data_IF_663231250480
#
_entry.id   IF_663231250480
#
_cell.length_a   1.000
_cell.length_b   1.000
_cell.length_c   1.000
_cell.angle_alpha   90.00
_cell.angle_beta   90.00
_cell.angle_gamma   90.00
#
_symmetry.space_group_name_H-M   'P 1'
#
loop_
_entity.id
_entity.type
_entity.pdbx_description
1 polymer ?
#
# COMPACT_ATOMS: atom_id res chain seq x y z
N UNK A 1 47.71 23.38 7.95
CA UNK A 1 46.10 23.06 7.32
C UNK A 1 45.11 23.47 8.54
N UNK A 2 44.49 24.38 6.94
CA UNK A 2 43.37 25.20 8.18
C UNK A 2 42.11 24.23 7.50
N UNK A 3 41.59 23.38 8.99
CA UNK A 3 40.57 22.96 9.46
C UNK A 3 39.34 23.95 8.64
N UNK A 4 38.45 24.25 7.27
CA UNK A 4 37.62 25.12 7.40
C UNK A 4 36.80 24.61 8.18
N UNK A 5 35.93 25.10 9.37
CA UNK A 5 34.93 24.95 10.17
C UNK A 5 33.50 25.34 9.01
N UNK A 6 32.49 24.18 9.46
CA UNK A 6 31.36 24.38 8.43
C UNK A 6 30.50 25.29 9.07
N UNK A 7 31.30 26.11 9.79
CA UNK A 7 30.09 27.48 10.61
C UNK A 7 30.36 28.46 10.21
N UNK A 8 30.85 28.15 8.52
CA UNK A 8 31.41 29.72 8.40
C UNK A 8 29.68 30.07 7.39
N UNK A 9 29.53 29.29 6.91
CA UNK A 9 27.99 29.14 5.62
C UNK A 9 26.54 29.94 6.51
N UNK A 10 25.85 31.08 5.68
CA UNK A 10 24.70 31.80 6.64
C UNK A 10 23.75 30.61 6.21
N UNK A 11 22.86 31.06 7.27
CA UNK A 11 21.61 29.95 7.60
C UNK A 11 20.86 29.46 6.31
N UNK A 12 20.76 30.69 5.83
CA UNK A 12 19.56 30.27 4.07
C UNK A 12 20.47 29.07 3.28
N UNK A 13 21.87 29.31 3.22
CA UNK A 13 22.81 28.82 2.94
C UNK A 13 22.78 26.99 3.63
N UNK A 14 22.77 26.64 4.41
CA UNK A 14 22.56 25.17 5.32
C UNK A 14 21.08 24.70 4.97
N UNK A 15 20.04 25.95 4.98
CA UNK A 15 18.98 25.38 4.92
C UNK A 15 18.75 24.75 4.08
N UNK A 16 18.96 25.23 2.44
CA UNK A 16 18.88 25.02 1.45
C UNK A 16 19.67 23.62 0.97
N UNK A 17 20.81 23.60 1.46
CA UNK A 17 21.71 22.14 1.72
C UNK A 17 20.82 21.26 2.30
N UNK A 18 20.39 21.46 3.61
CA UNK A 18 19.77 20.84 4.13
C UNK A 18 18.47 20.06 3.25
N UNK A 19 17.46 20.69 2.70
CA UNK A 19 16.52 20.79 1.60
C UNK A 19 16.50 19.33 0.87
N UNK A 20 18.14 19.70 0.50
CA UNK A 20 18.35 18.44 -0.62
C UNK A 20 18.82 17.13 0.22
N UNK A 21 18.73 17.13 1.60
CA UNK A 21 18.68 15.63 2.33
C UNK A 21 17.45 15.10 2.70
N UNK A 22 17.86 14.10 3.68
CA UNK A 22 16.37 13.57 4.06
C UNK A 22 15.87 13.94 5.18
N UNK A 23 14.58 14.05 5.60
CA UNK A 23 13.99 14.66 6.58
C UNK A 23 15.38 13.42 8.04
N UNK A 24 15.31 12.45 7.63
CA UNK A 24 16.20 11.72 8.76
C UNK A 24 17.82 12.45 9.33
N UNK A 25 18.21 13.04 8.26
CA UNK A 25 19.23 13.55 8.41
C UNK A 25 19.84 14.86 8.69
N UNK A 26 18.36 15.51 8.35
CA UNK A 26 18.08 17.20 8.61
C UNK A 26 17.68 17.12 10.36
N UNK A 27 16.85 15.80 10.79
CA UNK A 27 16.98 16.02 12.19
C UNK A 27 18.08 15.47 13.20
N UNK A 28 19.47 15.03 12.44
CA UNK A 28 20.47 14.41 13.31
C UNK A 28 21.02 15.81 13.08
N UNK A 29 21.00 16.10 11.92
CA UNK A 29 21.78 17.69 11.92
C UNK A 29 21.51 19.05 12.83
N UNK A 30 20.59 18.86 13.63
CA UNK A 30 20.34 19.69 14.63
C UNK A 30 21.32 19.64 15.93
N UNK A 31 21.35 18.28 16.07
CA UNK A 31 22.73 18.20 17.04
C UNK A 31 23.89 18.83 17.05
N UNK A 32 24.37 19.09 15.90
CA UNK A 32 25.87 19.50 15.22
C UNK A 32 26.30 21.14 15.85
N UNK A 33 25.17 21.84 15.71
CA UNK A 33 24.99 23.15 16.12
C UNK A 33 23.93 24.29 16.35
N UNK A 34 24.47 25.00 16.97
CA UNK A 34 22.73 26.22 17.11
C UNK A 34 22.31 26.85 15.72
N UNK A 35 23.36 27.39 14.60
CA UNK A 35 22.61 27.45 13.18
C UNK A 35 22.24 26.33 12.60
N UNK A 36 22.89 25.04 12.76
CA UNK A 36 22.33 24.18 11.97
C UNK A 36 20.70 23.83 12.70
N UNK A 37 20.82 24.17 14.22
CA UNK A 37 19.17 24.01 14.75
C UNK A 37 18.59 24.44 14.29
N UNK A 38 18.68 25.72 14.20
CA UNK A 38 17.90 27.09 13.16
C UNK A 38 17.63 26.67 12.22
N UNK A 39 18.73 26.44 11.07
CA UNK A 39 18.30 26.09 9.85
C UNK A 39 17.44 25.11 9.41
N UNK A 40 17.44 24.10 9.89
CA UNK A 40 16.71 22.64 9.96
C UNK A 40 15.52 22.76 10.65
N UNK A 41 15.15 23.64 11.29
CA UNK A 41 13.88 24.09 11.29
C UNK A 41 13.06 24.88 10.86
N UNK A 42 13.76 25.30 9.54
CA UNK A 42 13.26 26.78 8.98
C UNK A 42 11.99 25.98 7.94
N UNK A 43 11.11 26.70 7.72
CA UNK A 43 9.87 25.66 6.88
C UNK A 43 10.02 25.80 5.53
N UNK A 44 11.85 26.56 5.09
CA UNK A 44 12.08 26.34 3.70
C UNK A 44 12.57 24.75 3.55
N UNK A 45 12.83 24.22 4.61
CA UNK A 45 13.52 22.70 4.24
C UNK A 45 12.41 21.78 4.47
N UNK A 46 11.56 22.35 5.20
CA UNK A 46 10.19 21.12 5.52
C UNK A 46 9.22 21.41 4.32
N UNK A 47 9.22 22.21 3.25
CA UNK A 47 8.37 22.84 2.21
C UNK A 47 8.96 21.50 1.11
N UNK A 48 10.49 21.29 0.80
CA UNK A 48 10.46 20.05 0.30
C UNK A 48 10.47 18.86 0.66
N UNK A 49 10.19 18.53 1.85
CA UNK A 49 10.14 17.39 2.65
C UNK A 49 8.29 16.76 2.46
N UNK A 50 7.67 17.77 2.31
CA UNK A 50 6.12 17.92 2.22
C UNK A 50 5.84 17.02 0.45
N UNK A 51 4.68 16.27 0.32
CA UNK A 51 4.37 16.52 -0.99
C UNK A 51 3.44 17.38 -1.35
N UNK A 52 4.29 17.63 -2.78
CA UNK A 52 3.64 18.60 -3.67
C UNK A 52 1.79 18.61 -3.51
N UNK A 53 1.18 17.67 -2.91
CA UNK A 53 -0.11 17.80 -2.82
C UNK A 53 -0.60 17.66 -1.52
N UNK A 54 0.08 18.47 -0.43
CA UNK A 54 -0.09 18.63 1.12
C UNK A 54 -1.79 18.83 1.21
N UNK A 55 -1.70 20.52 0.85
CA UNK A 55 -2.51 20.88 0.43
C UNK A 55 -4.44 20.77 0.02
N UNK A 56 -4.18 19.75 -0.82
CA UNK A 56 -4.76 18.65 -0.94
C UNK A 56 -5.73 17.78 0.10
N UNK A 57 -4.81 17.08 0.69
CA UNK A 57 -4.67 16.46 1.86
C UNK A 57 -5.31 16.61 3.21
N UNK A 58 -4.95 17.73 3.41
CA UNK A 58 -5.15 18.89 4.32
C UNK A 58 -6.97 19.05 3.98
N UNK A 59 -7.32 19.52 2.74
CA UNK A 59 -8.87 20.15 2.37
C UNK A 59 -9.76 19.25 2.55
N UNK A 60 -8.80 17.44 2.31
CA UNK A 60 -9.95 15.92 1.98
C UNK A 60 -9.67 15.67 3.42
N UNK A 61 -9.06 16.08 4.56
CA UNK A 61 -8.95 15.42 5.65
C UNK A 61 -9.86 15.41 6.57
N UNK A 62 -10.67 13.90 7.28
CA UNK A 62 -11.72 14.13 7.40
C UNK A 62 -11.93 14.59 9.29
N UNK A 63 -11.01 14.87 9.96
CA UNK A 63 -10.32 15.80 10.95
C UNK A 63 -9.45 17.16 10.59
N UNK A 64 -9.93 17.94 11.41
CA UNK A 64 -9.03 19.44 10.86
C UNK A 64 -7.51 18.69 11.67
N UNK A 65 -6.96 19.16 10.68
CA UNK A 65 -5.20 19.22 10.54
C UNK A 65 -4.93 20.96 10.88
N UNK A 66 -4.58 20.83 12.42
CA UNK A 66 -3.92 22.11 12.78
C UNK A 66 -2.02 21.68 13.19
N UNK A 67 -1.62 23.10 12.45
CA UNK A 67 -0.24 23.08 12.68
C UNK A 67 0.25 24.03 12.80
N UNK A 68 1.21 24.26 13.80
CA UNK A 68 1.87 25.69 13.55
C UNK A 68 3.35 25.97 12.89
N UNK A 69 4.07 24.90 12.21
CA UNK A 69 5.00 25.12 11.49
C UNK A 69 5.05 23.98 9.95
N UNK A 70 5.88 23.79 9.10
CA UNK A 70 5.83 22.68 8.51
C UNK A 70 6.29 21.51 8.91
N UNK A 71 7.33 21.43 9.60
CA UNK A 71 7.55 20.53 10.59
C UNK A 71 6.38 20.08 10.94
N UNK A 72 6.38 20.67 11.91
CA UNK A 72 4.79 20.30 12.80
C UNK A 72 3.86 18.88 12.15
N UNK A 73 3.37 19.94 10.49
CA UNK A 73 2.66 19.26 9.51
C UNK A 73 3.39 17.98 9.37
N UNK A 74 4.51 17.64 8.69
CA UNK A 74 5.50 16.55 8.33
C UNK A 74 4.97 15.59 9.17
N UNK A 75 5.65 15.79 10.50
CA UNK A 75 5.38 14.70 11.27
C UNK A 75 4.01 14.13 11.87
N UNK A 76 2.65 14.96 12.09
CA UNK A 76 1.65 14.89 12.11
C UNK A 76 1.24 13.91 10.79
N UNK A 77 1.22 14.19 9.65
CA UNK A 77 1.28 13.34 8.42
C UNK A 77 1.90 11.92 8.34
N UNK A 78 2.78 11.98 9.30
CA UNK A 78 3.53 10.50 9.21
C UNK A 78 2.48 9.71 9.84
N UNK A 79 1.54 10.25 10.75
CA UNK A 79 0.25 9.40 11.08
C UNK A 79 -0.68 9.16 10.10
N UNK A 80 -1.57 8.01 10.29
CA UNK A 80 -2.85 7.88 9.34
C UNK A 80 -3.39 8.87 9.49
N UNK A 81 -4.16 9.41 7.89
CA UNK A 81 -4.81 10.48 8.22
C UNK A 81 -5.53 10.28 7.32
N UNK A 82 -7.15 10.04 7.38
CA UNK A 82 -8.42 9.49 6.46
C UNK A 82 -8.78 10.45 5.69
N UNK A 83 -8.91 10.29 4.67
CA UNK A 83 -9.41 11.34 3.38
C UNK A 83 -10.88 10.56 2.60
N UNK A 84 -10.79 11.21 1.94
CA UNK A 84 -12.54 10.65 1.14
C UNK A 84 -13.45 10.00 2.00
N UNK A 85 -14.30 10.94 2.91
CA UNK A 85 -15.49 9.95 3.75
C UNK A 85 -14.65 8.82 4.66
N UNK A 86 -13.27 8.99 4.79
CA UNK A 86 -12.48 7.53 5.54
C UNK A 86 -12.52 6.38 4.43
N UNK A 87 -12.86 6.44 3.97
CA UNK A 87 -12.17 5.53 2.83
C UNK A 87 -10.75 5.24 2.02
N UNK A 88 -9.75 6.57 2.25
CA UNK A 88 -8.42 6.60 2.04
C UNK A 88 -7.86 6.80 2.91
N UNK A 89 -6.51 6.09 3.65
CA UNK A 89 -6.10 6.55 4.40
C UNK A 89 -4.35 6.60 3.77
N UNK A 90 -4.26 7.66 4.01
CA UNK A 90 -2.68 8.66 3.36
C UNK A 90 -1.87 8.86 5.18
N UNK A 91 -0.67 8.56 4.98
CA UNK A 91 0.15 8.68 5.69
C UNK A 91 1.71 8.98 4.62
N UNK A 92 2.55 9.49 5.36
CA UNK A 92 4.03 9.78 5.22
C UNK A 92 5.26 8.88 5.10
N UNK A 93 5.71 8.22 4.38
CA UNK A 93 6.96 7.67 5.19
C UNK A 93 8.14 8.29 5.78
N UNK A 94 8.63 7.75 6.79
CA UNK A 94 9.30 8.64 7.43
C UNK A 94 10.51 9.25 7.05
N UNK A 95 11.36 8.09 6.12
CA UNK A 95 12.45 8.28 5.58
C UNK A 95 12.51 9.21 4.42
N UNK A 96 11.79 9.21 3.56
CA UNK A 96 11.66 9.57 2.21
C UNK A 96 10.24 10.64 2.28
N UNK A 97 9.73 10.83 3.43
CA UNK A 97 8.56 11.70 3.07
C UNK A 97 7.40 11.46 1.70
N UNK A 98 7.62 10.76 1.49
CA UNK A 98 6.60 9.71 -0.31
C UNK A 98 5.18 9.59 0.62
N UNK A 99 3.96 9.83 -0.15
CA UNK A 99 3.04 9.35 0.47
C UNK A 99 2.97 8.18 0.39
N UNK A 100 2.88 7.28 1.41
CA UNK A 100 1.68 5.79 1.72
C UNK A 100 0.43 6.47 1.56
N UNK A 101 -0.36 5.18 0.66
CA UNK A 101 -1.71 5.37 0.68
C UNK A 101 -2.67 3.78 0.57
N UNK A 102 -3.76 4.26 1.33
CA UNK A 102 -4.04 3.18 1.73
C UNK A 102 -5.49 3.33 0.69
N UNK A 103 -6.46 2.60 0.31
CA UNK A 103 -7.79 2.15 -0.19
C UNK A 103 -8.56 1.03 0.42
N UNK A 104 -9.55 1.58 0.78
CA UNK A 104 -10.47 0.61 2.06
C UNK A 104 -11.24 -0.62 0.92
N UNK A 105 -12.02 -1.37 1.56
CA UNK A 105 -12.87 -2.12 0.77
C UNK A 105 -13.74 -1.96 0.11
N UNK A 106 -14.30 -0.44 0.58
CA UNK A 106 -15.57 0.22 0.34
C UNK A 106 -15.12 0.92 -0.75
N UNK A 107 -14.07 1.60 -1.57
CA UNK A 107 -13.25 2.04 -2.53
C UNK A 107 -12.64 1.26 -3.62
N UNK A 108 -13.15 -0.30 -3.21
CA UNK A 108 -12.66 -0.97 -4.25
C UNK A 108 -14.02 -1.46 -4.88
N UNK A 109 -14.15 -1.74 -6.22
CA UNK A 109 -15.06 -2.07 -6.89
C UNK A 109 -14.56 -3.97 -6.78
N UNK A 110 -15.42 -4.70 -5.88
CA UNK A 110 -15.67 -6.28 -5.44
C UNK A 110 -16.30 -6.88 -6.45
N UNK A 111 -16.55 -7.61 -7.34
CA UNK A 111 -17.77 -8.89 -8.17
C UNK A 111 -18.09 -9.20 -7.20
N UNK A 112 -19.61 -8.82 -6.72
CA UNK A 112 -20.92 -9.66 -6.38
C UNK A 112 -20.48 -8.55 -4.66
N UNK A 113 -19.93 -7.58 -4.45
CA UNK A 113 -20.09 -7.09 -2.70
C UNK A 113 -21.70 -6.98 -2.66
N UNK A 114 -22.36 -6.65 -3.84
CA UNK A 114 -23.96 -6.35 -2.68
C UNK A 114 -25.09 -7.62 -2.66
N UNK A 115 -24.44 -8.67 -3.12
CA UNK A 115 -25.10 -9.59 -2.73
C UNK A 115 -24.72 -10.46 -1.39
N UNK A 116 -25.55 -10.06 -0.42
CA UNK A 116 -24.90 -10.79 0.68
C UNK A 116 -24.58 -12.42 0.98
N UNK A 117 -25.28 -13.21 0.00
CA UNK A 117 -24.45 -14.34 0.35
C UNK A 117 -23.64 -14.48 -0.57
N UNK A 118 -22.56 -13.70 -1.01
CA UNK A 118 -21.56 -13.77 -1.84
C UNK A 118 -20.41 -13.12 -0.53
N UNK A 119 -21.10 -12.01 -0.28
CA UNK A 119 -20.16 -10.90 0.49
C UNK A 119 -21.06 -10.32 1.88
N UNK A 120 -20.13 -10.66 2.86
CA UNK A 120 -20.21 -9.71 4.13
C UNK A 120 -19.82 -8.59 4.58
N UNK A 121 -19.85 -7.30 4.89
CA UNK A 121 -19.29 -6.13 5.37
C UNK A 121 -19.32 -6.16 6.69
N UNK A 122 -18.69 -5.97 7.55
CA UNK A 122 -18.34 -6.41 8.83
C UNK A 122 -17.22 -5.24 9.63
N UNK A 123 -17.33 -4.91 10.37
CA UNK A 123 -16.68 -4.26 11.14
C UNK A 123 -15.48 -5.07 12.32
N UNK A 124 -13.68 -4.94 11.92
CA UNK A 124 -13.26 -5.97 12.40
C UNK A 124 -12.35 -4.94 13.59
N UNK A 125 -11.62 -5.20 14.84
CA UNK A 125 -11.31 -4.53 15.66
C UNK A 125 -9.79 -4.58 15.40
N UNK A 126 -9.21 -5.15 14.78
CA UNK A 126 -7.84 -5.32 13.98
C UNK A 126 -8.12 -4.75 12.41
N UNK A 127 -8.96 -4.38 12.17
CA UNK A 127 -8.98 -2.98 10.56
C UNK A 127 -8.40 -1.60 10.85
N UNK A 128 -7.95 -1.25 9.96
CA UNK A 128 -7.61 0.69 10.13
C UNK A 128 -9.21 0.94 9.51
N UNK A 129 -9.70 0.25 8.77
CA UNK A 129 -11.18 1.21 8.11
C UNK A 129 -12.33 0.20 8.62
N UNK A 130 -13.02 1.25 9.43
CA UNK A 130 -14.75 0.50 9.82
C UNK A 130 -15.39 -0.53 9.64
N UNK A 131 -15.10 -1.00 7.90
CA UNK A 131 -15.52 -1.76 7.19
C UNK A 131 -14.59 -2.83 6.77
N UNK A 132 -14.98 -4.36 6.55
CA UNK A 132 -13.30 -4.96 6.22
C UNK A 132 -15.05 -5.69 5.27
N UNK A 133 -14.85 -6.32 3.63
CA UNK A 133 -15.70 -7.26 3.03
C UNK A 133 -14.69 -9.07 3.35
N UNK A 134 -15.86 -9.65 3.89
CA UNK A 134 -15.50 -11.16 4.02
C UNK A 134 -15.50 -11.86 2.86
N UNK A 135 -15.44 -12.73 2.16
CA UNK A 135 -16.23 -13.71 1.14
C UNK A 135 -16.75 -14.69 2.10
N UNK A 136 -18.18 -14.39 2.04
CA UNK A 136 -18.51 -16.25 2.33
C UNK A 136 -18.89 -17.17 1.47
N UNK A 137 -18.97 -17.04 0.42
CA UNK A 137 -19.10 -17.86 -1.08
C UNK A 137 -19.48 -17.37 -2.19
N UNK A 138 -18.21 -17.71 -3.21
CA UNK A 138 -18.46 -17.39 -4.54
C UNK A 138 -17.48 -18.02 -5.63
N UNK A 139 -18.13 -18.40 -7.16
CA UNK A 139 -17.17 -18.78 -7.64
C UNK A 139 -16.41 -18.15 -8.87
N UNK A 140 -16.91 -16.63 -8.26
CA UNK A 140 -16.42 -15.17 -9.05
C UNK A 140 -15.42 -15.02 -7.68
N UNK A 141 -14.30 -14.18 -8.19
CA UNK A 141 -13.25 -13.48 -7.12
C UNK A 141 -12.33 -12.48 -7.94
N UNK A 142 -12.90 -11.49 -8.01
CA UNK A 142 -12.84 -9.82 -9.28
C UNK A 142 -12.33 -8.85 -8.16
N UNK A 143 -11.44 -8.91 -7.49
CA UNK A 143 -10.98 -7.30 -6.68
C UNK A 143 -10.04 -6.25 -7.47
N UNK A 144 -11.40 -5.10 -8.02
CA UNK A 144 -10.66 -3.43 -8.29
C UNK A 144 -10.59 -2.48 -8.24
N UNK A 145 -8.92 -1.75 -7.65
CA UNK A 145 -8.65 -0.80 -6.98
C UNK A 145 -8.46 0.42 -8.30
N UNK A 146 -8.46 1.37 -8.40
CA UNK A 146 -8.40 2.79 -8.63
C UNK A 146 -7.96 3.31 -8.19
N UNK A 147 -7.16 4.30 -8.65
CA UNK A 147 -6.64 5.45 -7.97
C UNK A 147 -6.00 6.73 -8.96
N UNK A 148 -6.02 7.94 -9.04
CA UNK A 148 -5.16 8.58 -9.60
C UNK A 148 -3.97 9.03 -9.04
N UNK A 149 -3.10 8.93 -10.29
CA UNK A 149 -1.42 9.20 -9.55
C UNK A 149 -0.92 10.55 -8.87
N UNK A 150 -1.93 11.77 -9.38
CA UNK A 150 -1.70 12.85 -8.32
C UNK A 150 -2.15 12.83 -7.04
N UNK A 151 -2.46 11.69 -6.60
CA UNK A 151 -2.86 11.38 -4.83
C UNK A 151 -1.57 11.13 -4.57
N UNK A 152 -0.76 10.69 -5.53
CA UNK A 152 0.84 9.96 -4.87
C UNK A 152 1.84 11.03 -5.20
N UNK A 153 2.78 10.32 -4.68
CA UNK A 153 3.86 11.34 -5.03
C UNK A 153 4.47 11.28 -6.33
N UNK A 154 5.05 12.23 -7.08
CA UNK A 154 5.68 12.24 -8.06
C UNK A 154 7.08 12.07 -8.42
N UNK A 155 7.48 10.87 -9.55
CA UNK A 155 8.77 10.38 -9.84
C UNK A 155 9.38 9.45 -9.25
N UNK A 156 8.11 8.36 -8.31
CA UNK A 156 8.54 7.75 -7.42
C UNK A 156 7.91 6.37 -7.40
N UNK A 157 8.71 5.19 -7.51
CA UNK A 157 8.57 4.12 -8.14
C UNK A 157 7.34 3.37 -6.61
N UNK A 158 6.25 2.31 -7.27
CA UNK A 158 5.15 2.35 -6.37
C UNK A 158 5.07 0.68 -6.25
N UNK A 159 4.95 0.31 -5.53
CA UNK A 159 4.22 -1.42 -5.10
C UNK A 159 2.74 -1.17 -4.72
N UNK A 160 1.72 -2.46 -5.45
CA UNK A 160 0.42 -1.69 -4.67
C UNK A 160 -0.01 -3.25 -3.63
N UNK A 161 -0.47 -3.31 -2.96
CA UNK A 161 -0.21 -4.97 -2.01
C UNK A 161 -1.87 -5.12 -1.85
N UNK A 162 -1.99 -6.23 -2.10
CA UNK A 162 -3.80 -6.25 -1.47
C UNK A 162 -3.20 -6.75 0.04
N UNK A 163 -4.13 -6.08 0.90
CA UNK A 163 -3.82 -6.76 2.46
C UNK A 163 -5.82 -7.61 2.77
N UNK A 164 -5.15 -8.49 3.05
CA UNK A 164 -6.12 -9.21 3.43
C UNK A 164 -6.07 -10.34 4.54
N UNK A 165 -7.19 -10.98 4.90
CA UNK A 165 -6.91 -12.16 6.21
C UNK A 165 -7.44 -13.03 5.56
N UNK A 166 -7.16 -14.29 6.41
CA UNK A 166 -7.84 -15.67 5.82
C UNK A 166 -8.54 -15.99 6.90
N UNK A 167 -10.01 -16.50 7.15
CA UNK A 167 -10.58 -16.94 7.91
C UNK A 167 -10.03 -18.48 7.85
N UNK A 168 -10.35 -19.00 9.49
CA UNK A 168 -10.03 -20.50 9.62
C UNK A 168 -10.82 -21.91 9.02
N UNK A 169 -11.64 -21.37 8.54
CA UNK A 169 -12.98 -22.15 7.38
C UNK A 169 -12.84 -21.66 6.28
N UNK A 170 -11.48 -20.96 5.70
CA UNK A 170 -11.00 -20.18 4.64
C UNK A 170 -10.84 -21.60 3.13
N UNK A 171 -11.69 -22.09 2.10
CA UNK A 171 -11.42 -23.03 1.21
C UNK A 171 -11.48 -22.67 -0.29
N UNK A 172 -10.92 -23.29 -1.32
CA UNK A 172 -10.91 -23.10 -2.61
C UNK A 172 -9.90 -21.82 -3.31
N UNK A 173 -9.63 -21.02 -2.43
CA UNK A 173 -8.27 -19.88 -2.80
C UNK A 173 -7.07 -20.51 -2.90
N UNK A 174 -6.81 -21.20 -2.51
CA UNK A 174 -5.15 -22.02 -3.18
C UNK A 174 -5.41 -23.07 -4.09
N UNK A 175 -6.58 -23.32 -4.66
CA UNK A 175 -6.60 -24.35 -5.85
C UNK A 175 -5.55 -24.05 -6.83
N UNK A 176 -6.44 -22.69 -7.45
CA UNK A 176 -5.62 -21.62 -8.23
C UNK A 176 -5.02 -21.01 -8.32
N UNK A 177 -4.11 -20.49 -8.75
CA UNK A 177 -3.54 -19.03 -8.82
C UNK A 177 -4.29 -17.71 -8.87
N UNK A 178 -4.48 -16.98 -8.60
CA UNK A 178 -4.99 -15.32 -9.27
C UNK A 178 -4.45 -15.03 -9.68
N UNK A 179 -4.86 -14.24 -10.78
CA UNK A 179 -3.80 -13.03 -11.49
C UNK A 179 -4.22 -11.67 -11.40
N UNK A 180 -2.88 -11.35 -10.90
CA UNK A 180 -2.38 -10.14 -10.18
C UNK A 180 -2.25 -9.24 -11.31
N UNK A 181 -2.74 -7.90 -11.29
CA UNK A 181 -2.23 -6.94 -12.60
C UNK A 181 -2.45 -5.94 -12.04
N UNK A 182 -1.43 -4.86 -12.76
CA UNK A 182 -1.53 -3.40 -12.62
C UNK A 182 -1.49 -2.64 -13.77
N UNK A 183 -2.54 -1.63 -14.25
CA UNK A 183 -2.19 -0.95 -15.75
C UNK A 183 -2.52 0.50 -15.02
N UNK A 184 -1.02 0.87 -16.04
CA UNK A 184 -0.63 2.56 -16.36
C UNK A 184 -0.53 2.71 -17.51
N UNK A 185 -1.39 3.85 -17.84
CA UNK A 185 -1.35 4.09 -18.87
C UNK A 185 -1.36 3.43 -20.63
N UNK A 186 -2.00 2.23 -20.03
CA UNK A 186 -2.06 1.02 -21.30
C UNK A 186 -1.03 -0.01 -21.12
N UNK A 187 -0.36 0.41 -20.25
CA UNK A 187 0.45 -1.03 -19.96
C UNK A 187 -0.17 -1.59 -18.71
N UNK A 188 -0.34 -3.23 -18.83
CA UNK A 188 -0.45 -3.96 -18.21
C UNK A 188 0.71 -4.93 -17.83
N UNK A 189 1.05 -4.77 -16.63
CA UNK A 189 1.80 -5.77 -15.80
C UNK A 189 0.74 -6.50 -15.40
N UNK A 190 1.42 -8.04 -15.54
CA UNK A 190 0.48 -9.30 -15.01
C UNK A 190 1.46 -10.45 -14.11
N UNK A 191 1.33 -10.82 -13.12
CA UNK A 191 1.73 -11.58 -12.50
C UNK A 191 0.63 -12.73 -11.64
N UNK A 192 0.96 -13.40 -11.44
CA UNK A 192 0.20 -14.87 -10.94
C UNK A 192 1.00 -15.43 -9.49
N UNK A 193 -0.53 -15.53 -7.99
CA UNK A 193 0.07 -15.82 -6.74
C UNK A 193 -1.22 -16.38 -6.29
N UNK A 194 -0.59 -17.13 -5.49
CA UNK A 194 -1.76 -18.43 -5.01
C UNK A 194 -2.05 -17.39 -3.23
N UNK A 195 -3.23 -17.78 -2.99
CA UNK A 195 -3.77 -17.56 -1.63
C UNK A 195 -4.04 -17.84 -0.56
N UNK A 196 -2.73 -18.46 -0.19
CA UNK A 196 -2.39 -19.96 0.88
C UNK A 196 -1.26 -19.29 2.32
N UNK A 197 -2.12 -19.90 2.99
CA UNK A 197 -1.51 -19.46 4.48
C UNK A 197 -0.50 -20.55 4.38
N UNK A 198 0.43 -20.57 5.20
CA UNK A 198 1.59 -21.46 5.29
C UNK A 198 1.46 -21.99 6.39
N UNK A 199 0.66 -23.37 5.87
CA UNK A 199 0.00 -24.06 7.04
C UNK A 199 0.34 -25.70 7.10
N UNK A 200 1.39 -26.20 7.42
CA UNK A 200 1.87 -27.28 7.20
C UNK A 200 0.77 -28.82 7.08
N UNK A 201 0.09 -28.34 8.24
CA UNK A 201 -0.82 -29.44 8.41
C UNK A 201 -1.89 -29.99 7.58
N UNK A 202 -2.73 -28.27 7.33
CA UNK A 202 -3.77 -28.32 6.12
C UNK A 202 -3.41 -28.61 4.92
N UNK A 203 -1.90 -28.52 4.38
CA UNK A 203 -1.75 -28.63 3.26
C UNK A 203 -1.07 -29.88 2.99
N UNK A 204 -0.69 -30.87 4.23
CA UNK A 204 -0.56 -32.26 4.25
C UNK A 204 -1.80 -33.09 3.80
N UNK A 205 -2.91 -32.56 5.03
CA UNK A 205 -4.24 -33.38 4.63
C UNK A 205 -4.71 -32.66 3.10
N UNK A 206 -4.39 -31.84 2.87
CA UNK A 206 -5.11 -31.25 1.26
C UNK A 206 -4.07 -32.41 0.26
N UNK A 207 -2.73 -32.42 0.52
CA UNK A 207 -2.24 -33.51 -0.59
C UNK A 207 -2.99 -34.54 -0.10
N UNK A 208 -3.00 -35.39 0.45
CA UNK A 208 -3.30 -36.48 0.56
C UNK A 208 -4.75 -36.61 0.07
N UNK A 209 -6.03 -35.96 0.81
CA UNK A 209 -7.09 -36.25 0.17
C UNK A 209 -7.56 -35.80 -1.37
N UNK A 210 -6.81 -34.34 -2.01
CA UNK A 210 -7.31 -33.91 -3.08
C UNK A 210 -5.99 -33.62 -3.80
N UNK A 211 -4.99 -34.23 -3.54
CA UNK A 211 -3.64 -34.37 -4.68
C UNK A 211 -3.89 -34.55 -6.00
N UNK A 212 -4.79 -35.62 -6.54
CA UNK A 212 -5.63 -35.78 -7.86
C UNK A 212 -6.06 -34.27 -8.04
N UNK A 213 -6.84 -33.66 -7.72
CA UNK A 213 -7.80 -32.87 -7.88
C UNK A 213 -6.88 -31.64 -8.05
N UNK A 214 -5.88 -31.48 -7.30
CA UNK A 214 -5.13 -30.30 -7.25
C UNK A 214 -4.42 -30.08 -8.38
N UNK A 215 -3.69 -30.94 -8.50
CA UNK A 215 -2.55 -31.22 -9.60
C UNK A 215 -3.31 -31.38 -11.32
N UNK A 216 -4.94 -31.98 -11.27
CA UNK A 216 -5.70 -31.80 -12.83
C UNK A 216 -5.77 -29.82 -12.62
N UNK A 217 -6.11 -29.73 -11.59
CA UNK A 217 -6.53 -28.14 -11.68
C UNK A 217 -5.06 -27.09 -12.27
N UNK A 218 -4.17 -27.49 -11.34
CA UNK A 218 -2.98 -26.64 -11.88
C UNK A 218 -2.11 -27.34 -13.20
N UNK A 219 -2.65 -27.94 -13.85
CA UNK A 219 -2.00 -28.81 -15.57
C UNK A 219 -3.35 -27.64 -16.29
N UNK A 220 -4.15 -27.31 -15.90
CA UNK A 220 -5.38 -25.88 -16.29
C UNK A 220 -4.53 -24.89 -16.59
N UNK A 221 -3.54 -24.58 -15.82
CA UNK A 221 -2.64 -23.45 -16.22
C UNK A 221 -0.97 -23.16 -16.49
N UNK A 222 -0.91 -22.61 -17.16
CA UNK A 222 0.46 -22.20 -18.03
C UNK A 222 1.47 -21.69 -16.76
N UNK A 223 2.30 -22.75 -16.73
CA UNK A 223 3.48 -22.23 -15.68
C UNK A 223 4.37 -20.93 -16.51
N UNK A 224 3.66 -20.09 -17.00
CA UNK A 224 4.93 -18.93 -17.08
C UNK A 224 3.81 -17.56 -15.91
N UNK A 225 5.24 -17.27 -15.55
CA UNK A 225 4.86 -16.06 -14.00
C UNK A 225 6.07 -16.08 -12.95
N UNK A 226 6.02 -14.95 -12.74
CA UNK A 226 6.63 -15.09 -11.59
C UNK A 226 5.42 -15.39 -10.36
N UNK A 227 6.00 -16.60 -9.27
CA UNK A 227 4.68 -16.92 -8.43
C UNK A 227 4.92 -16.07 -7.16
N UNK A 228 4.16 -15.31 -6.49
CA UNK A 228 3.93 -14.39 -5.93
C UNK A 228 3.04 -15.60 -4.73
N UNK A 229 3.47 -15.76 -3.09
CA UNK A 229 3.22 -16.08 -1.85
C UNK A 229 2.31 -14.65 -1.25
N UNK A 230 1.47 -14.74 -0.32
CA UNK A 230 0.97 -13.99 0.18
C UNK A 230 2.24 -14.01 1.57
N UNK A 231 2.38 -12.77 2.21
CA UNK A 231 2.99 -12.99 3.16
C UNK A 231 2.45 -12.00 4.61
N UNK A 232 2.98 -12.61 5.54
CA UNK A 232 1.98 -12.66 7.19
C UNK A 232 3.03 -11.00 7.37
N UNK A 233 1.74 -9.88 8.09
CA UNK A 233 2.54 -9.12 8.72
C UNK A 233 2.41 -8.66 10.20
N UNK A 234 3.09 -7.96 10.57
CA UNK A 234 2.95 -7.37 12.21
C UNK A 234 2.13 -7.27 13.18
N UNK A 235 1.08 -6.97 12.02
CA UNK A 235 -1.05 -6.36 12.53
C UNK A 235 -1.23 -7.94 12.31
N UNK A 236 -0.76 -9.11 11.83
CA UNK A 236 -2.08 -10.18 11.69
C UNK A 236 -2.64 -9.96 10.66
N UNK A 237 -2.58 -9.17 9.92
CA UNK A 237 -3.00 -9.68 8.33
C UNK A 237 -2.01 -9.93 7.26
N UNK A 238 -2.35 -10.80 6.05
CA UNK A 238 -1.54 -10.99 5.03
C UNK A 238 -1.64 -9.52 3.74
N UNK A 239 -0.49 -9.81 3.04
CA UNK A 239 -0.68 -8.96 1.99
C UNK A 239 -0.19 -10.09 0.88
N UNK A 240 -0.36 -9.34 -0.28
CA UNK A 240 0.21 -10.41 -1.23
C UNK A 240 0.54 -8.80 -2.57
N UNK A 241 1.67 -8.92 -3.48
CA UNK A 241 2.21 -7.55 -4.12
C UNK A 241 1.21 -7.58 -5.31
N UNK A 242 0.49 -7.23 -5.83
CA UNK A 242 -0.07 -7.07 -7.02
C UNK A 242 0.83 -6.28 -8.41
N UNK A 243 1.90 -5.50 -7.74
CA UNK A 243 2.69 -5.28 -9.09
C UNK A 243 3.63 -3.98 -8.40
N UNK A 244 4.44 -3.76 -9.68
CA UNK A 244 5.22 -2.53 -9.48
C UNK A 244 4.78 -1.03 -10.60
N UNK A 245 4.74 0.20 -10.48
CA UNK A 245 4.55 1.24 -11.38
C UNK A 245 5.25 2.20 -10.94
N UNK A 246 6.12 2.96 -11.91
CA UNK A 246 6.94 3.86 -11.95
C UNK A 246 5.77 5.39 -11.59
N UNK A 247 5.33 5.86 -10.93
CA UNK A 247 4.61 7.29 -11.07
C UNK A 247 5.70 8.45 -11.40
N UNK A 248 4.91 8.59 -12.62
CA UNK A 248 5.52 9.48 -13.56
C UNK A 248 4.77 10.84 -13.33
N UNK A 249 5.28 12.19 -13.71
CA UNK A 249 4.30 13.43 -13.57
C UNK A 249 3.25 13.43 -14.71
N UNK A 250 2.32 13.09 -14.38
CA UNK A 250 0.84 13.68 -15.32
C UNK A 250 -0.32 13.52 -14.63
N UNK A 251 -1.61 13.37 -14.48
CA UNK A 251 -2.97 12.49 -14.61
C UNK A 251 -3.36 11.32 -15.46
N UNK A 252 -2.71 10.55 -14.59
CA UNK A 252 -3.57 9.05 -14.90
C UNK A 252 -3.85 8.28 -14.16
N UNK A 253 -4.69 7.11 -14.23
CA UNK A 253 -5.58 6.75 -13.94
C UNK A 253 -4.30 5.14 -13.37
N UNK A 254 -4.44 4.46 -12.03
CA UNK A 254 -3.49 3.79 -11.99
C UNK A 254 -4.72 2.79 -12.08
N UNK A 255 -5.00 1.17 -12.16
CA UNK A 255 -5.90 -0.03 -12.01
C UNK A 255 -5.29 -0.92 -11.28
N UNK A 256 -5.49 -1.01 -10.47
CA UNK A 256 -5.31 -2.47 -9.80
C UNK A 256 -5.88 -3.47 -9.74
N UNK A 257 -5.86 -4.92 -10.12
CA UNK A 257 -6.58 -5.98 -9.49
C UNK A 257 -6.24 -7.19 -9.36
N UNK A 258 -6.88 -7.86 -8.23
CA UNK A 258 -6.61 -9.65 -8.29
C UNK A 258 -7.61 -9.79 -8.99
N UNK A 259 -7.89 -11.31 -10.00
CA UNK A 259 -8.31 -11.88 -10.50
C UNK A 259 -8.58 -13.20 -10.65
N UNK A 260 -9.26 -14.05 -10.33
CA UNK A 260 -9.04 -15.48 -10.97
C UNK A 260 -9.28 -15.90 -12.14
N UNK A 261 -8.25 -16.49 -12.82
CA UNK A 261 -8.23 -16.46 -14.00
C UNK A 261 -9.33 -17.91 -14.52
N UNK A 262 -9.35 -18.86 -14.13
CA UNK A 262 -10.21 -20.11 -14.88
C UNK A 262 -10.39 -20.88 -13.59
N UNK A 263 -11.60 -20.45 -12.69
CA UNK A 263 -12.11 -21.33 -11.65
C UNK A 263 -13.45 -21.47 -11.30
N UNK A 264 -14.21 -22.46 -11.55
CA UNK A 264 -15.74 -22.48 -11.30
C UNK A 264 -16.11 -23.29 -9.57
N UNK A 265 -14.54 -22.51 -8.94
CA UNK A 265 -14.89 -23.33 -7.84
C UNK A 265 -15.15 -22.69 -6.76
N UNK A 266 -15.70 -22.76 -6.08
CA UNK A 266 -16.39 -22.15 -4.61
C UNK A 266 -15.58 -21.77 -3.77
N UNK A 267 -15.46 -20.68 -3.23
CA UNK A 267 -14.24 -20.09 -2.32
C UNK A 267 -14.79 -19.38 -1.63
N UNK A 268 -14.02 -19.17 -0.46
CA UNK A 268 -14.73 -18.17 0.72
C UNK A 268 -13.73 -18.24 1.50
N UNK A 269 -14.45 -17.64 3.24
CA UNK A 269 -13.26 -17.20 3.85
C UNK A 269 -12.23 -15.87 3.81
N UNK A 270 -12.05 -15.16 2.62
CA UNK A 270 -11.41 -14.35 2.60
C UNK A 270 -12.08 -12.99 2.89
N UNK A 271 -10.96 -12.04 3.90
CA UNK A 271 -11.25 -10.89 4.55
C UNK A 271 -10.71 -10.01 3.71
N UNK A 272 -11.06 -8.67 2.94
CA UNK A 272 -10.16 -7.71 2.41
C UNK A 272 -10.12 -6.36 3.67
N UNK A 273 -9.26 -6.01 3.92
CA UNK A 273 -9.05 -4.75 4.51
C UNK A 273 -8.98 -3.98 3.71
N UNK A 274 -8.24 -3.94 2.26
CA UNK A 274 -7.95 -2.59 1.12
C UNK A 274 -6.66 -3.20 0.16
N UNK A 275 -6.34 -2.30 -0.40
CA UNK A 275 -5.29 -2.04 -1.27
C UNK A 275 -4.42 -0.76 -0.42
N UNK A 276 -2.82 -1.40 -0.17
CA UNK A 276 -1.99 -0.27 -0.11
C UNK A 276 -0.96 -0.12 -0.97
N UNK A 277 -0.66 1.27 -1.21
CA UNK A 277 0.83 1.56 -2.06
C UNK A 277 1.37 2.38 -1.58
N UNK A 278 2.23 1.56 -1.72
CA UNK A 278 3.73 1.64 -0.90
C UNK A 278 5.21 2.27 -2.07
N UNK A 279 5.43 3.45 -1.66
CA UNK A 279 7.03 3.60 -2.16
C UNK A 279 8.18 2.44 -1.78
N UNK A 280 8.33 2.44 -3.42
CA UNK A 280 9.61 1.46 -3.32
C UNK A 280 10.81 2.04 -3.65
N UNK A 281 12.01 1.18 -3.13
CA UNK A 281 13.34 1.93 -3.23
C UNK A 281 13.54 1.38 -4.84
N UNK A 282 13.93 2.46 -5.45
CA UNK A 282 14.63 2.23 -7.12
C UNK A 282 16.03 1.12 -6.51
N UNK A 283 15.79 -0.19 -7.06
CA UNK A 283 16.99 -1.43 -6.70
C UNK A 283 18.02 -0.47 -7.61
#
# INVERSE_FOLDING_TARGET
MNYQDCNVLPEDCISTILSFTTPQDTCRSLSVSSLFHIAADSDVVWDKFLPSNYQYIISQSVSPIVFSSKKHLFFQLQNPTFIDHGNKMLSLERSTGKITCMLSAKELSIAGSDDPMEWIWMSSPESRFSDVAELRSSTRLEIKGKIRSNTLSPKTNYAAYLVMKLTDCSYGLDSLPSELSIEVRNKVSKSRAYLRRNDSKKQWLEQLYYSNRVQMLRSRVSSEGIEGIAQERKDGWMEIELGEFYNDVGNCEIKMSLMEVKGDQLKGGLVIEGIELRPKSSK
#
